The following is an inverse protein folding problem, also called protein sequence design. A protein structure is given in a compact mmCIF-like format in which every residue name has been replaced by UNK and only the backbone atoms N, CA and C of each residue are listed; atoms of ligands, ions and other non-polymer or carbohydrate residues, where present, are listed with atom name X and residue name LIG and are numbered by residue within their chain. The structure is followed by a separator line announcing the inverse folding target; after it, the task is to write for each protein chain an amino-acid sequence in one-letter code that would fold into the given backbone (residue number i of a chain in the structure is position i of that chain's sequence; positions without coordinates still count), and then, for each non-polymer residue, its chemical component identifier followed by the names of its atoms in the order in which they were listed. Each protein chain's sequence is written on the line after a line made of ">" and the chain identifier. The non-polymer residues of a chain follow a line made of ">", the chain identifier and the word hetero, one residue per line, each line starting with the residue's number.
data_IF_058601317853
#
_entry.id   IF_058601317853
#
_cell.length_a   1.000
_cell.length_b   1.000
_cell.length_c   1.000
_cell.angle_alpha   90.00
_cell.angle_beta   90.00
_cell.angle_gamma   90.00
#
_symmetry.space_group_name_H-M   'P 1'
#
loop_
_entity.id
_entity.type
_entity.pdbx_description
1 polymer ?
#
# COMPACT_ATOMS: atom_id res chain seq x y z
N UNK A 1 -0.49 -4.80 29.33
CA UNK A 1 0.32 -4.99 28.45
C UNK A 1 -0.67 -5.92 27.43
N UNK A 2 -0.14 -6.17 26.21
CA UNK A 2 -0.37 -6.44 24.60
C UNK A 2 0.79 -8.08 24.89
N UNK A 3 0.87 -8.87 25.23
CA UNK A 3 1.65 -9.90 23.95
C UNK A 3 2.36 -9.50 23.28
N UNK A 4 3.53 -9.64 23.21
CA UNK A 4 4.58 -9.41 22.03
C UNK A 4 5.15 -10.81 21.72
N UNK A 5 4.10 -11.40 20.87
CA UNK A 5 4.58 -12.61 20.48
C UNK A 5 5.11 -12.49 18.79
N UNK A 6 5.65 -13.20 18.07
CA UNK A 6 6.17 -13.38 16.43
C UNK A 6 5.18 -14.31 16.16
N UNK A 7 4.60 -13.57 14.97
CA UNK A 7 3.60 -14.08 13.97
C UNK A 7 4.60 -14.54 12.72
N UNK A 8 5.00 -16.12 12.84
CA UNK A 8 5.49 -15.99 11.62
C UNK A 8 4.28 -15.66 10.39
N UNK A 9 5.01 -15.33 9.36
CA UNK A 9 3.79 -14.96 7.74
C UNK A 9 3.84 -16.32 7.23
N UNK A 10 3.08 -16.59 6.83
CA UNK A 10 2.22 -17.53 5.74
C UNK A 10 2.79 -17.80 4.41
N UNK A 11 3.26 -18.77 3.92
CA UNK A 11 3.46 -18.64 2.35
C UNK A 11 2.09 -17.81 1.45
N UNK A 12 0.87 -17.72 2.33
CA UNK A 12 0.02 -16.57 1.89
C UNK A 12 0.51 -15.40 1.92
N UNK A 13 0.79 -15.17 2.80
CA UNK A 13 1.26 -13.42 3.09
C UNK A 13 2.38 -13.13 2.55
N UNK A 14 3.23 -14.06 2.20
CA UNK A 14 4.63 -13.68 1.33
C UNK A 14 4.50 -13.45 -0.51
N UNK A 15 2.71 -14.40 -0.66
CA UNK A 15 2.41 -14.18 -2.40
C UNK A 15 2.08 -13.04 -2.17
N UNK A 16 1.11 -12.33 -1.46
CA UNK A 16 0.31 -11.29 -1.32
C UNK A 16 1.12 -10.06 -1.33
N UNK A 17 2.63 -9.98 -0.51
CA UNK A 17 3.86 -9.42 -0.58
C UNK A 17 4.54 -9.11 -2.10
N UNK A 18 4.62 -10.11 -2.11
CA UNK A 18 5.71 -10.41 -4.02
C UNK A 18 4.58 -9.75 -4.68
N UNK A 19 2.87 -10.05 -5.21
CA UNK A 19 2.44 -9.88 -5.83
C UNK A 19 2.28 -7.81 -5.53
N UNK A 20 1.88 -7.40 -4.17
CA UNK A 20 1.88 -5.86 -3.96
C UNK A 20 3.51 -5.71 -4.64
N UNK A 21 4.43 -5.90 -4.28
CA UNK A 21 5.91 -5.16 -4.99
C UNK A 21 5.72 -5.01 -5.90
N UNK A 22 5.56 -6.60 -7.13
CA UNK A 22 5.27 -6.65 -8.28
C UNK A 22 4.86 -5.14 -8.74
N UNK A 23 3.14 -5.02 -8.38
CA UNK A 23 1.91 -4.03 -9.24
C UNK A 23 3.04 -2.74 -8.95
N UNK A 24 3.73 -2.43 -7.64
CA UNK A 24 4.38 -0.93 -7.08
C UNK A 24 5.55 -1.23 -8.15
N UNK A 25 6.31 -2.23 -8.04
CA UNK A 25 7.66 -1.70 -8.98
C UNK A 25 7.31 -1.55 -10.60
N UNK A 26 6.04 -2.41 -11.01
CA UNK A 26 5.78 -2.68 -12.03
C UNK A 26 5.10 -1.05 -13.04
N UNK A 27 4.02 -0.76 -12.04
CA UNK A 27 3.74 0.75 -11.79
C UNK A 27 5.10 2.17 -12.03
N UNK A 28 5.80 1.89 -11.07
CA UNK A 28 7.23 2.70 -10.94
C UNK A 28 8.07 2.55 -12.41
N UNK A 29 7.94 1.46 -12.71
CA UNK A 29 8.87 1.19 -14.12
C UNK A 29 8.46 1.86 -15.30
N UNK A 30 7.16 1.27 -15.53
CA UNK A 30 5.99 2.01 -16.28
C UNK A 30 6.11 3.21 -16.54
N UNK A 31 6.04 4.62 -15.32
CA UNK A 31 6.31 5.83 -15.14
C UNK A 31 7.63 6.07 -15.17
N UNK A 32 8.71 5.51 -15.46
CA UNK A 32 9.94 5.33 -15.67
C UNK A 32 10.44 5.87 -17.40
N UNK A 33 9.80 4.69 -17.96
CA UNK A 33 9.99 4.32 -19.35
C UNK A 33 8.95 5.36 -19.97
N UNK A 34 7.91 5.78 -19.94
CA UNK A 34 7.04 6.77 -20.74
C UNK A 34 6.78 8.11 -19.75
N UNK A 35 7.66 8.11 -18.96
CA UNK A 35 8.00 9.35 -18.17
C UNK A 35 8.13 10.97 -19.37
N UNK A 36 9.39 10.48 -19.96
CA UNK A 36 9.57 11.58 -21.27
C UNK A 36 8.78 11.85 -22.32
N UNK A 37 8.02 10.92 -22.46
CA UNK A 37 7.01 10.88 -23.83
C UNK A 37 5.69 11.29 -23.09
N UNK A 38 5.60 11.40 -22.23
CA UNK A 38 3.96 11.98 -21.42
C UNK A 38 4.37 13.53 -21.85
N UNK A 39 3.24 14.34 -22.13
CA UNK A 39 2.62 14.89 -22.02
C UNK A 39 3.37 16.31 -21.15
N UNK A 40 3.59 17.59 -21.12
CA UNK A 40 3.75 18.64 -20.07
C UNK A 40 2.47 18.46 -19.35
N UNK A 41 1.02 18.30 -19.78
CA UNK A 41 -0.19 18.57 -19.15
C UNK A 41 -0.54 17.55 -19.28
N UNK A 42 -1.74 16.76 -18.10
CA UNK A 42 -1.79 15.46 -18.21
C UNK A 42 -3.66 15.80 -17.39
N UNK A 43 -4.83 15.13 -18.17
CA UNK A 43 -5.76 15.11 -17.61
C UNK A 43 -5.70 14.73 -16.17
N UNK A 44 -6.37 15.33 -14.92
CA UNK A 44 -5.95 14.96 -13.64
C UNK A 44 -7.35 14.61 -12.81
N UNK A 45 -8.89 15.23 -13.44
CA UNK A 45 -10.11 14.50 -13.20
C UNK A 45 -10.99 15.03 -14.42
N UNK A 46 -11.53 13.85 -14.49
CA UNK A 46 -12.64 13.36 -15.38
C UNK A 46 -14.59 13.50 -14.96
N UNK A 47 -15.25 14.09 -15.91
CA UNK A 47 -16.54 13.93 -15.17
C UNK A 47 -17.18 12.81 -15.55
N UNK A 48 -18.50 12.45 -14.92
CA UNK A 48 -18.86 11.53 -15.30
C UNK A 48 -19.43 10.06 -16.79
N UNK A 49 -19.13 11.46 -17.65
CA UNK A 49 -18.94 10.84 -19.00
C UNK A 49 -17.57 11.11 -19.67
N UNK A 50 -16.61 10.86 -19.30
CA UNK A 50 -15.19 10.26 -18.99
C UNK A 50 -14.25 11.55 -19.90
N UNK A 51 -15.27 12.85 -19.71
CA UNK A 51 -14.27 14.16 -20.24
C UNK A 51 -13.49 14.39 -19.50
N UNK A 52 -12.17 14.93 -19.92
CA UNK A 52 -11.32 15.58 -19.06
C UNK A 52 -12.01 17.36 -18.63
N UNK A 53 -11.69 17.14 -17.56
CA UNK A 53 -12.35 19.26 -17.35
C UNK A 53 -11.13 19.65 -16.28
N UNK A 54 -10.37 18.70 -15.94
CA UNK A 54 -9.07 19.24 -15.48
C UNK A 54 -7.97 18.93 -15.46
N UNK A 55 -6.47 19.64 -15.73
CA UNK A 55 -5.29 19.52 -16.92
C UNK A 55 -4.44 19.56 -14.96
N UNK A 56 -3.30 18.99 -15.14
CA UNK A 56 -2.23 19.81 -14.67
C UNK A 56 -0.96 18.91 -14.93
N UNK A 57 0.34 19.23 -14.28
CA UNK A 57 1.38 18.90 -14.36
C UNK A 57 1.81 17.41 -14.68
N UNK A 58 2.55 17.17 -15.54
CA UNK A 58 2.83 15.50 -15.08
C UNK A 58 4.18 15.02 -14.08
N UNK A 59 4.62 16.24 -13.64
CA UNK A 59 5.23 15.86 -12.16
C UNK A 59 4.34 15.99 -11.38
N UNK A 60 2.75 15.63 -11.00
CA UNK A 60 2.51 15.37 -10.49
C UNK A 60 2.15 13.95 -9.96
N UNK A 61 2.71 13.07 -11.05
CA UNK A 61 2.89 11.73 -11.02
C UNK A 61 4.02 11.24 -9.88
N UNK A 62 5.05 11.92 -10.07
CA UNK A 62 6.39 11.60 -8.58
C UNK A 62 5.34 11.62 -7.35
N UNK A 63 4.37 13.02 -7.36
CA UNK A 63 4.07 12.72 -5.85
C UNK A 63 3.21 11.60 -5.51
N UNK A 64 2.20 10.73 -6.35
CA UNK A 64 1.71 9.99 -6.50
C UNK A 64 2.37 8.90 -5.90
N UNK A 65 3.61 8.99 -6.87
CA UNK A 65 4.64 7.67 -6.43
C UNK A 65 5.01 7.68 -5.27
N UNK A 66 5.62 8.75 -4.48
CA UNK A 66 5.44 9.45 -3.33
C UNK A 66 4.69 8.50 -2.32
N UNK A 67 3.78 8.84 -2.53
CA UNK A 67 2.44 8.35 -1.79
C UNK A 67 2.27 7.47 -1.81
N UNK A 68 2.00 6.37 -3.11
CA UNK A 68 2.12 5.03 -2.62
C UNK A 68 3.51 4.43 -2.63
N UNK A 69 4.49 4.55 -2.53
CA UNK A 69 5.46 3.75 -1.91
C UNK A 69 5.67 4.26 -0.26
N UNK A 70 5.02 5.24 -0.11
CA UNK A 70 4.94 5.53 1.59
C UNK A 70 3.45 4.53 2.10
N UNK A 71 2.37 4.29 1.49
CA UNK A 71 1.45 3.31 1.44
C UNK A 71 2.15 2.51 1.90
N UNK A 72 2.72 1.81 0.87
CA UNK A 72 3.57 0.54 0.72
C UNK A 72 3.69 0.01 1.76
N UNK A 73 5.46 1.16 1.95
CA UNK A 73 6.44 0.29 2.84
C UNK A 73 5.70 0.87 4.70
N UNK A 74 4.57 1.90 4.48
CA UNK A 74 3.90 1.55 5.56
C UNK A 74 3.06 0.12 6.00
N UNK A 75 2.03 0.26 5.21
CA UNK A 75 1.07 -1.31 5.11
C UNK A 75 2.29 -2.57 5.50
N UNK A 76 3.19 -2.55 4.74
CA UNK A 76 4.23 -3.70 5.21
C UNK A 76 5.03 -3.91 6.00
N UNK A 77 5.11 -2.71 6.71
CA UNK A 77 6.01 -2.42 8.11
C UNK A 77 5.07 -2.68 9.59
N UNK A 78 3.54 -1.79 9.65
CA UNK A 78 2.99 -2.11 10.42
C UNK A 78 2.42 -3.62 10.89
N UNK A 79 2.40 -4.10 9.58
CA UNK A 79 1.70 -5.28 9.23
C UNK A 79 2.79 -6.46 10.00
N UNK A 80 3.97 -6.37 10.31
CA UNK A 80 4.89 -6.78 11.56
C UNK A 80 5.10 -6.48 12.99
N UNK A 81 3.80 -5.92 13.36
CA UNK A 81 3.59 -5.53 14.39
C UNK A 81 1.92 -5.10 14.94
N UNK A 82 1.49 -6.59 14.99
CA UNK A 82 -0.32 -6.59 14.99
C UNK A 82 -0.23 -5.98 16.26
N UNK A 83 0.52 -6.22 17.20
CA UNK A 83 0.00 -5.99 18.72
C UNK A 83 0.02 -4.30 18.78
N UNK A 84 0.53 -3.28 18.01
CA UNK A 84 -0.09 -2.07 17.92
C UNK A 84 -1.31 -2.03 17.01
N UNK A 85 -1.68 -2.58 16.94
CA UNK A 85 -3.30 -2.56 15.87
C UNK A 85 -4.89 -2.14 16.85
N UNK A 86 -5.52 -1.86 16.37
CA UNK A 86 -6.70 -1.47 17.49
C UNK A 86 -7.82 -2.31 16.91
N UNK A 87 -8.15 -3.17 18.45
CA UNK A 87 -8.63 -4.79 18.63
C UNK A 87 -9.96 -3.80 19.64
N UNK A 88 -11.11 -4.32 19.20
CA UNK A 88 -12.45 -4.06 19.67
C UNK A 88 -12.65 -4.76 20.40
N UNK A 89 -11.76 -5.91 21.35
CA UNK A 89 -11.68 -7.02 22.09
C UNK A 89 -10.93 -6.79 23.22
N UNK A 90 -10.28 -6.79 24.16
CA UNK A 90 -9.53 -7.45 24.73
C UNK A 90 -8.06 -8.58 24.56
N UNK A 91 -7.10 -8.43 23.94
CA UNK A 91 -6.02 -8.89 23.77
C UNK A 91 -5.65 -9.59 25.33
N UNK A 92 -5.45 -10.94 25.38
CA UNK A 92 -4.86 -11.64 26.42
C UNK A 92 -3.97 -12.89 25.81
N UNK A 93 -3.20 -13.52 26.65
CA UNK A 93 -1.97 -14.43 26.14
C UNK A 93 -2.92 -15.42 25.18
N UNK A 94 -4.10 -16.10 25.69
CA UNK A 94 -5.22 -16.94 25.36
C UNK A 94 -5.49 -16.70 24.00
N UNK A 95 -5.73 -15.69 23.62
CA UNK A 95 -6.39 -15.27 21.94
C UNK A 95 -5.70 -14.18 21.03
N UNK A 96 -4.63 -13.76 21.33
CA UNK A 96 -2.98 -13.35 21.22
C UNK A 96 -3.17 -13.53 19.74
N UNK A 97 -2.40 -14.88 19.48
CA UNK A 97 -2.60 -15.88 18.46
C UNK A 97 -2.91 -15.66 17.19
N UNK A 98 -4.14 -15.95 17.64
CA UNK A 98 -5.37 -15.68 16.80
C UNK A 98 -6.01 -14.56 16.34
N UNK A 99 -6.14 -13.46 17.09
CA UNK A 99 -6.50 -12.24 16.85
C UNK A 99 -5.01 -11.34 16.13
N UNK A 100 -4.13 -11.71 16.12
CA UNK A 100 -2.86 -11.15 15.37
C UNK A 100 -2.79 -11.71 13.80
N UNK A 101 -3.09 -13.17 14.35
CA UNK A 101 -2.74 -13.66 12.44
C UNK A 101 -4.32 -13.31 11.61
N UNK A 102 -5.36 -13.10 12.33
CA UNK A 102 -6.57 -12.69 11.57
C UNK A 102 -6.81 -10.96 11.27
N UNK A 103 -5.29 -10.04 11.64
CA UNK A 103 -5.45 -8.30 11.58
C UNK A 103 -4.11 -8.50 10.71
N UNK A 104 -3.57 -9.48 10.18
CA UNK A 104 -2.58 -9.22 9.41
C UNK A 104 -2.39 -9.95 8.19
#
# INVERSE_FOLDING_TARGET
>A
MRPKINIPLTRFDWVLEAIAFLIWAGGLLFLIINFETTPDQIPTHYDHTGTPTTSGSKNSLWLLVAINTSLYVLITVVSRFPHSFNYPIEITSQNAERKYTLAV
#
